data_IF_104606767561
#
_entry.id   IF_104606767561
#
_cell.length_a   1.000
_cell.length_b   1.000
_cell.length_c   1.000
_cell.angle_alpha   90.00
_cell.angle_beta   90.00
_cell.angle_gamma   90.00
#
_symmetry.space_group_name_H-M   'P 1'
#
loop_
_entity.id
_entity.type
_entity.pdbx_description
1 polymer ?
#
# COMPACT_ATOMS: atom_id res chain seq x y z
N UNK A 1 20.51 3.44 -10.59
CA UNK A 1 20.03 3.35 -9.28
C UNK A 1 20.19 1.86 -8.60
N UNK A 2 21.61 1.68 -8.28
CA UNK A 2 22.20 0.28 -7.48
C UNK A 2 22.51 0.14 -6.47
N UNK A 3 21.38 0.29 -5.36
CA UNK A 3 22.11 -0.09 -4.07
C UNK A 3 22.07 -1.40 -3.35
N UNK A 4 22.44 -2.57 -2.80
CA UNK A 4 21.88 -3.40 -2.11
C UNK A 4 21.85 -3.24 -0.46
N UNK A 5 21.92 -1.95 -0.36
CA UNK A 5 21.64 -1.06 1.32
C UNK A 5 19.91 -0.88 1.03
N UNK A 6 19.48 -1.07 2.23
CA UNK A 6 18.14 -0.17 2.86
C UNK A 6 18.14 0.84 2.46
N UNK A 7 16.76 1.42 2.03
CA UNK A 7 16.69 3.53 1.67
C UNK A 7 17.80 4.18 3.36
N UNK A 8 17.25 3.09 4.04
CA UNK A 8 17.43 4.01 5.37
C UNK A 8 18.88 3.94 5.86
N UNK A 9 19.79 2.81 5.08
CA UNK A 9 21.29 2.46 5.29
C UNK A 9 21.98 3.54 4.04
N UNK A 10 21.47 4.39 3.01
CA UNK A 10 22.11 4.70 2.19
C UNK A 10 22.95 5.75 2.46
N UNK A 11 23.96 6.53 2.24
CA UNK A 11 24.38 7.38 3.08
C UNK A 11 23.61 9.07 2.46
N UNK A 12 23.36 9.09 0.88
CA UNK A 12 22.71 9.94 0.63
C UNK A 12 21.26 10.06 1.13
N UNK A 13 20.52 9.34 1.85
CA UNK A 13 19.61 9.37 2.18
C UNK A 13 19.62 9.50 4.07
N UNK A 14 20.87 8.98 5.01
CA UNK A 14 20.68 9.65 6.00
C UNK A 14 20.38 10.99 6.59
N UNK A 15 20.20 11.86 5.90
CA UNK A 15 20.05 13.23 6.62
C UNK A 15 18.29 13.33 6.33
N UNK A 16 17.80 12.81 5.34
CA UNK A 16 15.95 12.64 5.64
C UNK A 16 15.64 12.21 6.72
N UNK A 17 16.20 10.84 7.08
CA UNK A 17 15.83 10.15 8.16
C UNK A 17 15.95 10.69 9.98
N UNK A 18 17.30 11.24 9.65
CA UNK A 18 18.05 11.49 11.38
C UNK A 18 17.05 12.68 12.16
N UNK A 19 16.02 13.07 11.51
CA UNK A 19 15.53 14.22 11.86
C UNK A 19 14.38 13.32 12.69
N UNK A 20 14.02 12.78 11.83
CA UNK A 20 12.48 11.62 11.64
C UNK A 20 12.69 10.70 13.39
N UNK A 21 13.79 9.95 13.12
CA UNK A 21 14.60 8.92 14.37
C UNK A 21 14.43 9.87 15.49
N UNK A 22 15.09 10.92 15.34
CA UNK A 22 15.39 11.56 16.25
C UNK A 22 14.17 11.97 17.29
N UNK A 23 12.77 12.67 16.46
CA UNK A 23 11.39 13.06 17.06
C UNK A 23 10.92 11.11 17.55
N UNK A 24 11.21 10.59 16.62
CA UNK A 24 10.44 9.21 17.35
C UNK A 24 10.83 8.66 18.71
N UNK A 25 12.22 8.77 18.85
CA UNK A 25 12.78 7.99 20.05
C UNK A 25 12.72 8.97 21.08
N UNK A 26 12.27 10.73 20.83
CA UNK A 26 12.15 11.30 22.00
C UNK A 26 10.65 11.11 22.32
N UNK A 27 10.08 11.06 21.27
CA UNK A 27 8.56 10.72 21.97
C UNK A 27 8.23 9.41 23.02
N UNK A 28 8.96 8.28 21.98
CA UNK A 28 9.06 6.77 22.76
C UNK A 28 9.51 6.82 24.33
N UNK A 29 10.18 7.57 24.11
CA UNK A 29 11.53 7.31 25.23
C UNK A 29 10.73 9.16 26.77
N UNK A 30 9.12 9.00 26.57
CA UNK A 30 9.05 10.69 27.20
C UNK A 30 8.85 9.65 28.39
N UNK A 31 9.19 10.24 29.47
CA UNK A 31 9.04 9.74 31.21
C UNK A 31 7.73 9.84 31.76
N UNK A 32 6.50 10.84 30.57
CA UNK A 32 5.75 10.69 31.05
C UNK A 32 4.68 10.17 30.55
N UNK A 33 5.27 9.20 29.67
CA UNK A 33 4.23 7.74 29.16
C UNK A 33 4.44 6.41 30.16
N UNK A 34 3.91 6.90 31.22
CA UNK A 34 4.04 5.73 32.10
C UNK A 34 3.09 4.46 31.63
N UNK A 35 2.02 4.40 30.45
CA UNK A 35 0.94 3.55 30.32
C UNK A 35 1.49 3.29 29.36
N UNK A 36 2.78 2.80 28.98
CA UNK A 36 3.62 2.05 27.73
C UNK A 36 4.29 1.58 28.22
N UNK A 37 5.13 1.34 29.50
CA UNK A 37 6.17 0.88 30.26
C UNK A 37 6.02 -0.37 30.19
N UNK A 38 6.76 -1.06 29.76
CA UNK A 38 6.54 -2.54 29.11
C UNK A 38 6.96 -3.25 30.62
N UNK A 39 6.23 -3.96 31.41
CA UNK A 39 6.69 -4.48 32.99
C UNK A 39 7.13 -5.90 32.30
N UNK A 40 8.32 -5.99 32.36
CA UNK A 40 9.12 -6.90 33.24
C UNK A 40 8.26 -8.37 33.01
N UNK A 41 7.97 -9.61 32.35
CA UNK A 41 7.39 -10.52 32.74
C UNK A 41 7.70 -11.38 34.35
N UNK A 42 6.34 -10.84 34.94
CA UNK A 42 6.79 -11.66 36.09
C UNK A 42 6.59 -12.91 36.07
N UNK A 43 7.46 -13.96 35.49
CA UNK A 43 7.30 -15.44 36.16
C UNK A 43 6.28 -16.07 35.38
N UNK A 44 6.30 -17.09 34.61
CA UNK A 44 5.98 -18.43 34.11
C UNK A 44 4.62 -18.55 33.63
N UNK A 45 3.88 -17.65 33.77
CA UNK A 45 2.29 -17.54 33.34
C UNK A 45 2.50 -17.11 32.07
N UNK A 46 2.94 -17.44 30.82
CA UNK A 46 3.03 -17.00 29.59
C UNK A 46 1.41 -17.10 29.14
N UNK A 47 0.27 -16.42 29.79
CA UNK A 47 -0.48 -15.80 29.01
C UNK A 47 -0.70 -14.76 28.45
N UNK A 48 -0.71 -15.36 27.13
CA UNK A 48 -0.86 -14.28 25.99
C UNK A 48 -0.93 -12.59 26.33
N UNK A 49 0.16 -12.06 26.33
CA UNK A 49 0.51 -10.64 26.73
C UNK A 49 -0.81 -9.87 25.80
N UNK A 50 -1.85 -9.49 25.99
CA UNK A 50 -3.22 -8.78 25.43
C UNK A 50 -2.23 -7.53 24.50
N UNK A 51 -1.88 -6.90 25.36
CA UNK A 51 -1.09 -5.95 24.75
C UNK A 51 -0.41 -6.14 23.70
N UNK A 52 0.48 -7.13 23.48
CA UNK A 52 1.21 -7.63 22.14
C UNK A 52 0.78 -8.02 21.35
N UNK A 53 -0.55 -8.90 21.46
CA UNK A 53 -1.18 -9.81 20.64
C UNK A 53 -1.88 -8.36 20.04
N UNK A 54 -2.32 -6.72 20.63
CA UNK A 54 -2.85 -6.18 20.25
C UNK A 54 -2.21 -5.32 18.88
N UNK A 55 -0.74 -5.34 19.51
CA UNK A 55 0.24 -4.55 18.43
C UNK A 55 0.46 -5.10 17.49
N UNK A 56 0.83 -6.64 17.57
CA UNK A 56 1.04 -7.00 16.58
C UNK A 56 -0.21 -7.35 15.56
N UNK A 57 -1.75 -7.22 15.90
CA UNK A 57 -2.82 -7.26 14.77
C UNK A 57 -2.68 -5.76 13.89
N UNK A 58 -2.52 -4.66 14.86
CA UNK A 58 -2.56 -3.48 14.60
C UNK A 58 -1.85 -3.47 13.33
N UNK A 59 -0.28 -3.99 13.25
CA UNK A 59 0.85 -3.99 12.27
C UNK A 59 0.52 -5.16 11.11
N UNK A 60 -0.77 -6.66 11.44
CA UNK A 60 -1.32 -6.58 10.45
C UNK A 60 -2.16 -5.79 9.31
N UNK A 61 -3.09 -5.26 10.04
CA UNK A 61 -4.22 -4.34 9.65
C UNK A 61 -3.21 -3.33 8.56
N UNK A 62 -2.20 -2.56 9.22
CA UNK A 62 -1.24 -1.57 8.76
C UNK A 62 -1.00 -2.14 7.30
N UNK A 63 -0.34 -3.60 7.52
CA UNK A 63 0.20 -3.74 6.33
C UNK A 63 -1.05 -4.22 5.41
N UNK A 64 -2.19 -4.26 5.58
CA UNK A 64 -3.47 -4.63 4.78
C UNK A 64 -3.88 -3.63 4.21
N UNK A 65 -4.05 -2.41 5.41
CA UNK A 65 -3.77 -1.06 4.69
C UNK A 65 -2.62 -0.28 3.61
N UNK A 66 -1.97 -1.03 3.62
CA UNK A 66 -0.75 -0.60 2.91
C UNK A 66 -0.85 -1.15 1.60
N UNK A 67 -1.21 -2.22 1.82
CA UNK A 67 -1.10 -3.26 0.37
C UNK A 67 -2.41 -3.14 -0.38
N UNK A 68 -3.49 -2.34 0.09
CA UNK A 68 -4.73 -1.57 -0.41
C UNK A 68 -4.07 -0.06 -1.09
N UNK A 69 -3.72 0.37 -0.67
CA UNK A 69 -3.28 1.80 -1.36
C UNK A 69 -1.87 1.32 -2.20
N UNK A 70 -0.89 0.41 -2.13
CA UNK A 70 0.32 0.35 -2.90
C UNK A 70 -0.59 -0.52 -4.00
N UNK A 71 -1.83 -1.18 -4.01
CA UNK A 71 -2.17 -2.02 -5.39
C UNK A 71 -3.55 -0.65 -5.98
N UNK A 72 -3.82 0.00 -5.03
CA UNK A 72 -5.09 1.04 -5.87
C UNK A 72 -4.35 2.64 -6.11
N UNK A 73 -3.45 2.61 -5.87
CA UNK A 73 -2.80 4.24 -6.14
C UNK A 73 -1.24 4.28 -6.87
N UNK A 74 -0.73 3.01 -7.28
CA UNK A 74 0.00 3.22 -8.18
C UNK A 74 0.02 3.11 -9.70
N UNK A 75 -1.01 3.18 -10.15
CA UNK A 75 -1.26 2.98 -11.73
C UNK A 75 -1.47 1.45 -11.66
N UNK A 76 -1.32 0.87 -13.37
CA UNK A 76 -1.20 -0.32 -13.42
C UNK A 76 -0.22 -1.33 -12.37
N UNK A 77 -1.07 -2.00 -11.23
CA UNK A 77 0.04 -2.88 -9.97
C UNK A 77 -0.07 -3.68 -10.71
N UNK A 78 1.26 -4.29 -9.91
CA UNK A 78 1.91 -5.19 -10.03
C UNK A 78 1.00 -6.58 -10.10
N UNK A 79 1.43 -7.62 -10.26
CA UNK A 79 1.12 -9.01 -10.36
C UNK A 79 0.91 -9.67 -8.66
N UNK A 80 -0.14 -10.34 -8.11
CA UNK A 80 0.21 -10.71 -6.93
C UNK A 80 1.18 -11.67 -6.19
N UNK A 81 2.29 -12.46 -6.91
CA UNK A 81 3.42 -13.30 -6.75
C UNK A 81 4.13 -12.51 -6.71
N UNK A 82 4.46 -10.85 -7.69
CA UNK A 82 5.32 -10.10 -8.16
C UNK A 82 5.48 -8.99 -6.43
N UNK A 83 3.92 -9.21 -6.11
CA UNK A 83 3.81 -8.58 -4.88
C UNK A 83 4.49 -9.48 -3.71
N UNK A 84 3.97 -10.29 -3.47
CA UNK A 84 4.66 -10.94 -2.27
C UNK A 84 5.96 -10.85 -2.43
N UNK A 85 7.07 -10.98 -3.21
CA UNK A 85 8.28 -10.87 -3.44
C UNK A 85 8.77 -9.50 -3.29
N UNK A 86 7.81 -8.25 -2.75
CA UNK A 86 8.70 -7.28 -2.61
C UNK A 86 9.84 -7.42 -1.70
N UNK A 87 10.79 -6.32 -2.04
CA UNK A 87 12.03 -6.22 -0.69
C UNK A 87 12.17 -4.90 -0.64
N UNK A 88 12.42 -4.37 0.53
CA UNK A 88 13.01 -2.80 1.30
C UNK A 88 13.92 -3.10 1.22
N UNK A 89 14.84 -4.44 1.60
CA UNK A 89 15.99 -4.49 1.70
C UNK A 89 16.86 -5.75 1.31
N UNK A 90 18.02 -6.20 0.57
CA UNK A 90 18.73 -7.07 0.26
C UNK A 90 18.71 -8.32 1.60
N UNK A 91 17.85 -9.64 1.32
CA UNK A 91 18.15 -10.74 2.11
C UNK A 91 19.82 -11.04 1.80
N UNK A 92 20.53 -11.20 0.47
CA UNK A 92 21.87 -11.74 0.53
C UNK A 92 23.02 -11.28 -0.50
N UNK A 93 24.08 -11.04 -0.75
CA UNK A 93 24.63 -10.40 -1.82
C UNK A 93 24.35 -11.19 -2.99
N UNK A 94 23.57 -12.75 -2.86
CA UNK A 94 23.08 -13.14 -4.51
C UNK A 94 21.99 -12.58 -4.56
N UNK A 95 21.06 -12.34 -3.98
CA UNK A 95 19.45 -12.05 -4.42
C UNK A 95 19.34 -10.39 -4.34
N UNK A 96 20.06 -10.10 -5.18
CA UNK A 96 20.60 -8.68 -5.27
C UNK A 96 18.59 -7.89 -5.79
N UNK A 97 17.97 -8.37 -5.18
CA UNK A 97 16.58 -7.64 -5.38
C UNK A 97 15.65 -6.93 -4.17
N UNK A 98 16.27 -5.76 -3.92
CA UNK A 98 15.67 -4.56 -3.23
C UNK A 98 14.80 -3.97 -4.31
N UNK A 99 13.56 -3.56 -3.93
CA UNK A 99 12.61 -3.25 -4.96
C UNK A 99 12.20 -1.90 -4.64
N UNK A 100 12.21 -1.66 -3.23
CA UNK A 100 12.43 0.57 -3.00
C UNK A 100 13.39 0.77 -3.14
N UNK A 101 12.85 1.86 -3.30
CA UNK A 101 14.20 2.85 -3.44
C UNK A 101 13.42 4.55 -3.52
N UNK A 102 14.79 5.42 -3.02
CA UNK A 102 13.99 6.78 -3.59
C UNK A 102 14.36 7.65 -5.03
N UNK A 103 13.54 7.52 -6.07
CA UNK A 103 14.11 8.46 -7.08
C UNK A 103 13.15 9.49 -7.12
N UNK A 104 14.04 10.33 -7.78
CA UNK A 104 13.46 12.04 -7.95
C UNK A 104 12.60 12.27 -6.81
N UNK A 105 12.83 12.55 -5.74
CA UNK A 105 12.36 12.89 -4.32
C UNK A 105 10.84 11.64 -4.18
N UNK A 106 10.61 10.78 -5.05
CA UNK A 106 9.39 9.98 -4.90
C UNK A 106 9.80 8.64 -3.64
N UNK A 107 9.08 7.96 -3.02
CA UNK A 107 9.49 6.89 -3.13
C UNK A 107 8.95 5.93 -4.05
N UNK A 108 9.54 4.78 -4.74
CA UNK A 108 9.21 3.75 -5.75
C UNK A 108 9.11 2.38 -5.45
N UNK A 109 8.84 1.85 -5.85
CA UNK A 109 8.76 0.44 -6.32
C UNK A 109 9.13 -0.24 -7.44
N UNK A 110 10.09 -1.00 -7.86
CA UNK A 110 10.57 -1.35 -9.26
C UNK A 110 11.06 -2.82 -9.10
N UNK A 111 11.61 -2.80 -10.33
CA UNK A 111 12.21 -4.49 -10.58
C UNK A 111 11.66 -5.80 -10.14
N UNK A 112 10.62 -5.81 -10.33
CA UNK A 112 9.93 -7.15 -9.50
C UNK A 112 10.50 -8.19 -10.58
N UNK A 113 10.00 -9.31 -9.88
CA UNK A 113 10.86 -10.96 -10.40
C UNK A 113 9.45 -10.73 -11.70
N UNK A 114 10.10 -11.33 -12.56
CA UNK A 114 9.18 -11.37 -13.41
C UNK A 114 8.75 -12.80 -13.83
N UNK A 115 7.52 -13.09 -14.63
CA UNK A 115 6.85 -14.49 -14.61
C UNK A 115 7.95 -15.73 -14.89
N UNK A 116 8.74 -15.35 -16.33
CA UNK A 116 9.51 -16.11 -17.28
C UNK A 116 10.71 -16.26 -16.65
N UNK A 117 11.24 -17.32 -15.72
CA UNK A 117 12.86 -17.73 -15.22
C UNK A 117 14.08 -17.03 -14.68
N UNK A 118 14.43 -17.65 -13.49
CA UNK A 118 14.46 -17.39 -12.52
C UNK A 118 15.58 -16.49 -12.47
N UNK A 119 16.16 -15.50 -13.26
CA UNK A 119 17.31 -14.33 -13.16
C UNK A 119 16.96 -12.74 -13.67
N UNK A 120 15.69 -13.01 -14.57
CA UNK A 120 15.45 -11.46 -15.17
C UNK A 120 13.97 -10.91 -13.78
N UNK A 121 14.48 -9.71 -14.23
CA UNK A 121 13.55 -8.33 -13.72
C UNK A 121 13.16 -8.03 -14.60
N UNK A 122 11.67 -7.47 -14.32
CA UNK A 122 10.53 -6.95 -14.96
C UNK A 122 11.40 -5.40 -15.30
N UNK A 123 11.34 -4.84 -16.19
CA UNK A 123 11.19 -3.21 -16.55
C UNK A 123 9.75 -2.75 -15.93
N UNK A 124 9.82 -2.53 -14.60
CA UNK A 124 8.60 -2.02 -13.84
C UNK A 124 9.27 -0.98 -13.00
N UNK A 125 8.25 0.44 -12.96
CA UNK A 125 9.10 1.49 -11.62
C UNK A 125 7.55 2.24 -11.46
N UNK A 126 7.12 1.86 -10.22
CA UNK A 126 5.80 3.02 -9.27
C UNK A 126 6.40 3.55 -8.52
N UNK A 127 5.74 4.86 -8.99
CA UNK A 127 5.80 6.22 -7.81
C UNK A 127 4.70 5.29 -7.12
N UNK A 128 4.99 5.96 -5.41
CA UNK A 128 4.04 5.44 -4.36
C UNK A 128 3.44 6.79 -4.53
N UNK A 129 1.42 6.85 -3.32
CA UNK A 129 1.44 8.05 -3.43
C UNK A 129 2.20 8.57 -2.40
N UNK A 130 2.31 10.08 -2.40
CA UNK A 130 2.91 10.80 -0.94
C UNK A 130 2.70 10.12 0.20
N UNK A 131 1.25 10.62 0.92
CA UNK A 131 1.06 9.62 1.94
C UNK A 131 1.53 8.03 2.55
N UNK A 132 1.27 7.68 1.04
CA UNK A 132 0.94 5.75 1.76
C UNK A 132 2.91 6.07 1.58
N UNK A 133 3.73 6.85 0.51
CA UNK A 133 5.14 6.95 0.91
C UNK A 133 5.84 7.45 2.24
N UNK A 134 4.90 7.88 2.84
CA UNK A 134 5.66 8.69 4.36
C UNK A 134 4.98 7.54 5.19
N UNK A 135 3.51 6.93 5.03
CA UNK A 135 3.46 5.66 5.95
C UNK A 135 4.35 4.91 6.12
N UNK A 136 5.03 4.39 4.75
CA UNK A 136 5.83 2.95 4.47
C UNK A 136 7.02 3.05 4.80
N UNK A 137 7.60 4.66 4.62
CA UNK A 137 8.97 4.56 5.34
C UNK A 137 9.09 4.90 6.81
N UNK A 138 7.77 4.99 8.02
CA UNK A 138 7.69 5.28 9.25
C UNK A 138 7.47 4.10 9.62
N UNK A 139 6.85 3.04 8.84
CA UNK A 139 6.37 2.07 9.07
C UNK A 139 8.15 0.86 9.16
N UNK A 140 8.60 1.13 8.29
CA UNK A 140 10.07 0.46 8.39
C UNK A 140 11.41 0.93 8.90
N UNK A 141 11.15 2.24 9.56
CA UNK A 141 11.94 2.71 9.91
C UNK A 141 11.47 2.81 11.26
N UNK A 142 10.63 2.89 12.01
CA UNK A 142 10.15 2.82 13.68
C UNK A 142 9.44 1.94 13.61
N UNK A 143 8.29 0.98 13.25
CA UNK A 143 7.07 0.25 13.41
C UNK A 143 7.83 -0.82 13.65
N UNK A 144 8.01 -1.29 12.55
CA UNK A 144 8.73 -2.66 12.46
C UNK A 144 10.20 -2.92 13.22
N UNK A 145 10.93 -2.05 13.15
CA UNK A 145 11.87 -2.23 14.25
C UNK A 145 11.91 -2.61 15.71
N UNK A 146 10.71 -1.44 15.79
CA UNK A 146 10.02 -1.76 17.29
C UNK A 146 9.74 -3.57 17.52
N UNK A 147 8.56 -4.08 16.62
CA UNK A 147 8.01 -5.02 16.88
C UNK A 147 8.96 -6.37 16.17
N UNK A 148 10.18 -5.97 15.65
CA UNK A 148 11.45 -6.57 15.90
C UNK A 148 12.11 -7.05 17.07
N UNK A 149 12.21 -5.59 17.84
CA UNK A 149 12.70 -5.99 19.46
C UNK A 149 11.97 -6.62 20.29
N UNK A 150 10.66 -6.05 20.23
CA UNK A 150 9.48 -6.84 21.13
C UNK A 150 9.85 -8.34 21.04
N UNK A 151 9.74 -8.32 19.82
CA UNK A 151 9.57 -9.98 19.70
C UNK A 151 11.25 -10.79 20.50
N UNK A 152 12.26 -9.84 20.14
CA UNK A 152 13.75 -10.58 21.27
C UNK A 152 13.56 -10.59 22.47
N UNK A 153 12.99 -9.19 22.91
CA UNK A 153 13.12 -8.93 24.19
C UNK A 153 12.31 -9.35 25.31
N UNK A 154 10.96 -9.49 24.68
CA UNK A 154 9.51 -9.45 25.54
C UNK A 154 9.05 -10.98 24.87
N UNK A 155 9.13 -11.69 23.63
CA UNK A 155 8.48 -12.53 23.63
C UNK A 155 9.53 -13.64 23.71
N UNK A 156 10.70 -13.68 23.65
CA UNK A 156 12.11 -14.10 23.33
C UNK A 156 11.78 -15.26 22.13
N UNK A 157 11.37 -14.49 21.08
CA UNK A 157 11.39 -15.60 19.81
C UNK A 157 12.47 -14.61 19.15
N UNK A 158 12.83 -15.59 18.47
CA UNK A 158 14.15 -15.17 16.93
C UNK A 158 13.01 -14.68 15.87
N UNK A 159 13.28 -13.58 15.85
CA UNK A 159 12.35 -12.61 14.60
C UNK A 159 12.50 -13.49 13.28
N UNK A 160 11.93 -13.48 12.55
CA UNK A 160 12.18 -14.25 11.09
C UNK A 160 13.06 -13.13 10.20
N UNK A 161 14.05 -13.64 9.54
CA UNK A 161 15.13 -13.29 9.11
C UNK A 161 14.57 -12.45 7.30
N UNK A 162 13.33 -12.88 7.02
CA UNK A 162 12.28 -12.22 6.36
C UNK A 162 11.27 -11.03 6.77
N UNK A 163 11.37 -10.65 7.78
CA UNK A 163 10.68 -9.25 8.15
C UNK A 163 11.79 -8.30 8.50
N UNK A 164 12.95 -8.78 8.19
CA UNK A 164 13.67 -7.38 7.76
C UNK A 164 14.60 -6.96 6.92
N UNK A 165 13.68 -7.83 5.37
CA UNK A 165 14.03 -7.16 3.82
C UNK A 165 12.36 -7.61 3.37
N UNK A 166 11.28 -8.53 3.49
CA UNK A 166 10.48 -8.46 2.87
C UNK A 166 9.04 -7.39 3.14
N UNK A 167 8.62 -7.12 1.80
CA UNK A 167 7.23 -5.75 2.31
C UNK A 167 6.22 -6.14 3.34
N UNK A 168 5.66 -7.39 2.47
CA UNK A 168 4.65 -7.91 3.32
C UNK A 168 5.23 -9.18 4.35
N UNK A 169 5.94 -8.62 5.40
CA UNK A 169 6.15 -9.84 6.18
C UNK A 169 6.43 -9.42 7.65
N UNK A 170 5.39 -9.47 8.60
CA UNK A 170 5.23 -9.30 9.56
C UNK A 170 6.48 -9.60 10.52
N UNK A 171 6.77 -8.91 12.23
CA UNK A 171 7.54 -9.56 12.43
C UNK A 171 7.37 -10.40 13.26
N UNK A 172 6.61 -10.84 12.94
CA UNK A 172 6.00 -12.01 14.04
C UNK A 172 4.90 -13.60 13.36
N UNK A 173 5.08 -13.21 11.89
CA UNK A 173 4.64 -14.06 11.00
C UNK A 173 5.60 -14.00 9.80
N UNK A 174 5.47 -15.20 9.23
CA UNK A 174 6.36 -15.04 7.92
C UNK A 174 5.77 -14.29 6.88
N UNK A 175 6.33 -14.61 6.00
CA UNK A 175 5.79 -13.86 4.82
C UNK A 175 4.60 -14.03 4.20
N UNK A 176 3.98 -12.97 3.74
CA UNK A 176 2.12 -13.41 3.47
C UNK A 176 2.15 -14.68 2.01
N UNK A 177 1.53 -15.65 2.36
CA UNK A 177 1.07 -16.27 1.84
C UNK A 177 0.63 -15.41 -0.20
N UNK A 178 0.28 -15.79 -1.33
CA UNK A 178 -0.38 -15.28 -2.09
C UNK A 178 -1.76 -15.70 -1.87
N UNK A 179 -2.92 -16.50 -1.07
CA UNK A 179 -3.56 -16.36 -0.58
C UNK A 179 -3.95 -14.90 0.22
N UNK A 180 -3.28 -15.16 1.22
CA UNK A 180 -2.92 -14.06 2.34
C UNK A 180 -3.32 -12.38 1.25
N UNK A 181 -2.34 -12.35 0.31
CA UNK A 181 -2.42 -11.18 -0.50
C UNK A 181 -3.60 -11.26 -1.57
N UNK A 182 -4.19 -11.96 -1.74
CA UNK A 182 -5.43 -12.17 -2.49
C UNK A 182 -6.80 -11.62 -1.60
N UNK A 183 -6.47 -12.24 -0.55
CA UNK A 183 -7.78 -11.70 0.72
C UNK A 183 -7.66 -10.23 1.35
N UNK A 184 -6.16 -10.29 1.32
CA UNK A 184 -6.38 -8.70 1.90
C UNK A 184 -6.74 -7.71 0.86
N UNK A 185 -6.41 -7.91 -0.58
CA UNK A 185 -6.90 -6.78 -1.11
C UNK A 185 -8.41 -6.90 -1.75
N UNK A 186 -9.41 -8.02 -1.55
CA UNK A 186 -10.67 -8.24 -1.69
C UNK A 186 -11.02 -7.47 -0.45
N UNK A 187 -10.57 -7.75 0.79
CA UNK A 187 -11.22 -7.22 1.89
C UNK A 187 -10.95 -5.66 1.56
N UNK A 188 -9.38 -4.87 1.67
CA UNK A 188 -9.62 -3.74 1.45
C UNK A 188 -10.42 -3.22 0.03
N UNK A 189 -10.48 -3.80 -0.87
CA UNK A 189 -11.57 -3.04 -2.03
C UNK A 189 -13.04 -3.52 -1.42
N UNK A 190 -13.36 -4.06 -0.71
CA UNK A 190 -14.80 -4.29 0.07
C UNK A 190 -15.00 -3.25 0.74
N UNK A 191 -13.86 -2.68 1.40
CA UNK A 191 -14.01 -1.83 2.68
C UNK A 191 -14.50 -0.54 2.38
N UNK A 192 -13.57 -0.25 1.45
CA UNK A 192 -12.96 0.71 0.54
C UNK A 192 -14.23 1.56 -0.43
N UNK A 193 -14.40 0.55 -1.47
CA UNK A 193 -15.05 0.41 -2.98
C UNK A 193 -16.59 -0.01 -2.86
N UNK A 194 -16.72 -0.88 -1.51
CA UNK A 194 -18.10 -1.71 -1.31
C UNK A 194 -17.96 -3.04 -2.34
N UNK A 195 -16.65 -3.22 -3.45
CA UNK A 195 -16.95 -4.49 -4.25
C UNK A 195 -15.82 -4.86 -3.82
N UNK A 196 -15.85 -6.51 -4.06
CA UNK A 196 -14.78 -7.10 -3.74
C UNK A 196 -14.05 -7.39 -4.99
N UNK A 197 -12.53 -7.03 -5.58
CA UNK A 197 -11.93 -6.92 -6.57
C UNK A 197 -10.39 -7.74 -6.08
N UNK A 198 -10.31 -8.46 -7.21
CA UNK A 198 -8.75 -9.49 -7.25
C UNK A 198 -7.82 -8.36 -7.78
N UNK A 199 -6.56 -8.69 -7.60
CA UNK A 199 -5.66 -7.54 -8.81
C UNK A 199 -5.58 -8.09 -9.97
N UNK A 200 -6.17 -8.94 -10.38
CA UNK A 200 -6.38 -8.92 -12.03
C UNK A 200 -7.40 -8.42 -12.38
N UNK A 201 -8.42 -8.49 -11.77
CA UNK A 201 -9.48 -7.13 -11.99
C UNK A 201 -9.57 -5.89 -11.99
N UNK A 202 -8.79 -5.58 -10.94
CA UNK A 202 -8.02 -4.11 -10.77
C UNK A 202 -6.91 -3.67 -12.13
N UNK A 203 -6.46 -4.48 -12.59
CA UNK A 203 -5.40 -4.58 -13.75
C UNK A 203 -5.87 -4.17 -14.52
N UNK A 204 -7.01 -5.31 -15.12
CA UNK A 204 -7.64 -4.93 -16.42
C UNK A 204 -8.54 -3.18 -16.26
N UNK A 205 -9.48 -2.90 -15.01
CA UNK A 205 -9.53 -1.87 -14.79
C UNK A 205 -9.24 -0.77 -15.34
N UNK A 206 -7.95 -0.64 -14.37
CA UNK A 206 -7.16 0.42 -14.43
C UNK A 206 -5.77 0.02 -15.91
N UNK A 207 -6.07 -0.67 -16.65
CA UNK A 207 -5.90 -0.80 -18.06
C UNK A 207 -6.68 -0.12 -19.17
N UNK A 208 -8.01 -0.38 -18.73
CA UNK A 208 -8.92 0.04 -19.35
C UNK A 208 -9.29 1.92 -19.12
N UNK A 209 -9.26 2.02 -18.37
CA UNK A 209 -8.84 3.66 -18.06
C UNK A 209 -8.30 4.16 -18.63
N UNK A 210 -6.77 3.61 -18.20
CA UNK A 210 -5.27 4.28 -19.28
C UNK A 210 -5.40 4.10 -20.79
N UNK A 211 -6.30 3.31 -21.11
CA UNK A 211 -6.74 2.80 -22.39
C UNK A 211 -7.57 4.45 -23.06
N UNK A 212 -8.83 4.50 -22.62
CA UNK A 212 -9.71 5.28 -22.49
C UNK A 212 -9.88 6.82 -21.98
N UNK A 213 -8.77 7.23 -21.04
CA UNK A 213 -8.42 8.19 -20.33
C UNK A 213 -7.00 8.90 -20.81
N UNK A 214 -6.26 8.06 -21.15
CA UNK A 214 -4.72 8.58 -21.13
C UNK A 214 -3.93 8.21 -21.98
N UNK A 215 -4.54 7.71 -23.31
CA UNK A 215 -4.21 6.95 -24.38
C UNK A 215 -2.60 7.32 -24.83
N UNK A 216 -2.07 8.03 -24.83
CA UNK A 216 -0.83 9.05 -24.88
C UNK A 216 0.50 8.15 -23.87
N UNK A 217 -0.08 7.66 -22.69
CA UNK A 217 0.67 6.90 -21.76
C UNK A 217 0.96 5.28 -22.01
N UNK A 218 -0.38 4.47 -22.68
CA UNK A 218 -0.39 3.21 -23.47
C UNK A 218 -0.31 3.10 -24.54
N UNK A 219 -0.63 3.58 -25.34
CA UNK A 219 -0.31 3.27 -27.02
C UNK A 219 1.06 3.83 -27.00
N UNK A 220 2.12 2.88 -27.71
CA UNK A 220 3.12 3.44 -28.42
C UNK A 220 2.81 4.58 -29.54
N UNK A 221 3.71 5.91 -29.60
CA UNK A 221 3.90 6.78 -29.88
C UNK A 221 4.58 6.65 -31.46
N UNK A 222 5.16 5.40 -31.24
CA UNK A 222 5.95 4.79 -32.35
C UNK A 222 5.84 2.85 -32.18
N UNK A 223 5.26 2.53 -33.53
CA UNK A 223 4.37 1.61 -33.51
C UNK A 223 6.17 0.33 -33.27
N UNK A 224 7.33 0.87 -33.12
CA UNK A 224 8.28 0.10 -33.06
C UNK A 224 8.29 0.05 -31.33
N UNK A 225 8.17 1.19 -30.64
CA UNK A 225 8.30 1.03 -29.39
C UNK A 225 7.53 0.80 -28.43
N UNK A 226 7.46 0.02 -27.50
CA UNK A 226 6.86 -0.52 -25.93
C UNK A 226 6.22 0.79 -24.97
N UNK A 227 5.02 1.21 -25.12
CA UNK A 227 4.84 2.29 -23.96
C UNK A 227 5.34 1.85 -22.29
N UNK A 228 5.75 2.99 -21.61
CA UNK A 228 5.95 2.49 -20.08
C UNK A 228 4.48 1.81 -19.98
N UNK A 229 3.68 2.18 -19.87
CA UNK A 229 2.37 1.29 -19.27
C UNK A 229 2.55 0.31 -19.06
N UNK A 230 2.44 -0.06 -20.87
CA UNK A 230 2.90 -1.52 -21.36
C UNK A 230 3.80 -2.14 -20.86
N UNK A 231 5.22 -1.67 -20.39
CA UNK A 231 6.27 -2.31 -19.59
C UNK A 231 5.86 -2.92 -18.21
N UNK A 232 4.83 -1.74 -17.77
CA UNK A 232 4.79 -2.14 -15.99
C UNK A 232 4.19 -3.06 -16.37
N UNK A 233 2.83 -3.34 -17.37
CA UNK A 233 2.33 -4.26 -17.18
C UNK A 233 2.68 -5.55 -17.67
N UNK A 234 3.81 -5.76 -18.09
CA UNK A 234 4.38 -6.61 -18.23
C UNK A 234 3.95 -7.44 -19.94
N UNK A 235 3.69 -6.46 -20.74
CA UNK A 235 2.54 -7.05 -21.81
C UNK A 235 3.61 -7.13 -22.91
N UNK A 236 4.99 -6.59 -22.84
CA UNK A 236 5.85 -6.91 -23.94
C UNK A 236 6.84 -6.69 -23.48
N UNK A 237 7.18 -7.89 -23.67
CA UNK A 237 9.08 -8.33 -22.85
C UNK A 237 9.81 -7.41 -22.90
N UNK A 238 10.34 -6.50 -22.12
CA UNK A 238 11.83 -6.34 -21.88
C UNK A 238 12.34 -7.00 -20.18
N UNK A 239 13.39 -7.57 -20.27
CA UNK A 239 14.10 -8.16 -19.55
C UNK A 239 15.45 -7.29 -19.45
N UNK A 240 15.94 -6.75 -18.13
CA UNK A 240 17.18 -6.35 -17.82
C UNK A 240 18.00 -7.35 -16.96
N UNK A 241 19.06 -7.50 -17.56
CA UNK A 241 20.63 -8.22 -16.67
C UNK A 241 20.81 -6.76 -15.53
N UNK A 242 19.63 -5.47 -15.17
CA UNK A 242 20.16 -4.64 -14.31
C UNK A 242 19.63 -3.88 -13.95
N UNK A 243 19.58 -3.02 -12.84
CA UNK A 243 18.92 -1.67 -12.91
C UNK A 243 18.91 -0.27 -13.60
N UNK A 244 19.71 -0.22 -14.81
CA UNK A 244 20.24 1.10 -15.36
C UNK A 244 19.24 0.92 -16.81
N UNK A 245 18.43 1.92 -16.19
CA UNK A 245 17.28 2.67 -16.92
C UNK A 245 17.46 4.13 -17.04
N UNK A 246 18.02 4.72 -18.21
CA UNK A 246 17.86 5.81 -18.83
C UNK A 246 16.98 7.64 -17.99
N UNK A 247 17.31 8.30 -17.62
CA UNK A 247 16.30 8.90 -16.94
C UNK A 247 15.39 9.65 -17.23
N UNK A 248 15.30 9.83 -18.89
CA UNK A 248 13.89 9.66 -19.85
C UNK A 248 12.91 8.88 -19.49
N UNK A 249 13.51 7.49 -19.76
CA UNK A 249 12.57 6.27 -19.38
C UNK A 249 11.88 6.26 -17.97
N UNK A 250 12.78 6.67 -17.00
CA UNK A 250 12.18 6.88 -15.08
C UNK A 250 11.09 7.49 -15.51
N UNK A 251 11.67 8.80 -15.80
CA UNK A 251 10.65 9.85 -16.18
C UNK A 251 9.20 9.23 -16.72
N UNK A 252 9.31 8.66 -17.78
CA UNK A 252 7.96 7.93 -18.40
C UNK A 252 6.98 7.50 -17.43
N UNK A 253 8.04 6.35 -16.73
CA UNK A 253 7.20 5.39 -16.13
C UNK A 253 6.57 5.83 -14.96
N UNK A 254 7.58 7.29 -13.83
CA UNK A 254 7.22 7.54 -13.14
C UNK A 254 5.55 9.01 -13.30
N UNK A 255 5.53 9.25 -14.41
CA UNK A 255 4.30 9.87 -15.20
C UNK A 255 3.42 8.91 -15.25
N UNK A 256 3.22 8.18 -15.22
CA UNK A 256 2.17 6.80 -15.42
C UNK A 256 1.70 6.69 -14.47
N UNK A 257 2.36 6.59 -12.68
CA UNK A 257 1.81 6.58 -11.34
C UNK A 257 1.09 7.87 -11.62
N UNK A 258 2.14 9.12 -11.68
CA UNK A 258 1.62 10.18 -11.42
C UNK A 258 0.23 10.68 -11.80
N UNK A 259 0.19 10.42 -13.38
CA UNK A 259 -1.15 10.66 -14.25
C UNK A 259 -2.31 9.99 -13.28
N UNK A 260 -2.02 8.74 -12.84
CA UNK A 260 -3.18 8.08 -12.12
C UNK A 260 -3.41 8.41 -10.64
N UNK A 261 -2.36 8.82 -10.13
CA UNK A 261 -2.38 9.97 -8.47
C UNK A 261 -2.81 10.97 -8.82
N UNK A 262 -3.02 11.70 -10.13
CA UNK A 262 -3.65 13.28 -10.52
C UNK A 262 -4.83 12.73 -10.25
N UNK A 263 -5.60 11.47 -11.39
CA UNK A 263 -6.67 11.16 -12.01
C UNK A 263 -7.60 10.97 -10.89
N UNK A 264 -7.22 10.15 -9.91
CA UNK A 264 -7.45 10.21 -8.02
C UNK A 264 -7.55 11.47 -7.23
N UNK A 265 -6.87 12.69 -7.75
CA UNK A 265 -6.76 13.30 -6.92
C UNK A 265 -5.94 13.54 -6.07
N UNK A 266 -4.98 12.32 -5.60
CA UNK A 266 -4.09 12.27 -4.43
C UNK A 266 -3.28 13.16 -4.38
N UNK A 267 -2.53 13.54 -6.05
CA UNK A 267 -1.69 14.43 -6.05
C UNK A 267 -1.85 15.26 -6.83
N UNK A 268 -1.41 16.58 -6.82
CA UNK A 268 -1.62 17.89 -7.40
C UNK A 268 -0.98 17.66 -9.19
N UNK A 269 -1.95 17.33 -10.23
CA UNK A 269 -1.41 17.36 -11.75
C UNK A 269 -0.08 18.82 -11.70
N UNK A 270 0.80 18.39 -12.13
CA UNK A 270 1.77 19.55 -12.35
C UNK A 270 1.10 20.07 -14.01
N UNK A 271 2.17 20.80 -14.01
CA UNK A 271 0.85 21.53 -15.99
C UNK A 271 0.94 20.23 -17.23
N UNK A 272 2.66 19.25 -17.34
CA UNK A 272 2.34 18.35 -18.07
C UNK A 272 1.65 17.45 -17.58
N UNK A 273 1.04 16.89 -16.43
CA UNK A 273 -0.08 15.64 -16.40
C UNK A 273 -1.36 16.75 -16.46
N UNK A 274 -1.66 18.12 -16.17
CA UNK A 274 -2.81 18.70 -16.09
C UNK A 274 -3.32 19.00 -17.80
N UNK A 275 -2.18 19.02 -18.67
CA UNK A 275 -2.66 18.64 -20.30
C UNK A 275 -3.10 17.20 -20.69
N UNK A 276 -2.60 16.84 -19.76
CA UNK A 276 -3.19 15.12 -20.20
C UNK A 276 -4.59 14.75 -20.05
N UNK A 277 -4.95 15.60 -18.58
CA UNK A 277 -6.05 15.42 -17.42
C UNK A 277 -7.23 16.47 -18.42
N UNK A 278 -6.89 17.39 -18.97
CA UNK A 278 -7.50 18.33 -19.47
C UNK A 278 -8.55 17.75 -20.75
N UNK A 279 -8.23 16.89 -21.07
CA UNK A 279 -9.29 16.05 -22.28
C UNK A 279 -9.83 15.06 -21.61
N UNK A 280 -10.25 15.02 -20.38
CA UNK A 280 -11.20 14.43 -19.54
C UNK A 280 -12.46 14.89 -19.57
N UNK A 281 -13.77 14.54 -19.68
CA UNK A 281 -15.10 15.77 -19.35
C UNK A 281 -15.37 15.76 -17.83
N UNK A 282 -14.98 17.01 -17.50
CA UNK A 282 -15.77 18.07 -16.75
C UNK A 282 -14.94 17.92 -15.51
N UNK A 283 -14.83 19.34 -14.81
CA UNK A 283 -14.25 19.67 -13.23
C UNK A 283 -14.74 18.66 -12.67
N UNK A 284 -16.24 18.53 -12.51
CA UNK A 284 -16.82 17.91 -11.92
C UNK A 284 -16.69 16.29 -11.64
N UNK A 285 -16.23 15.83 -12.48
CA UNK A 285 -16.11 14.24 -12.39
C UNK A 285 -14.25 14.33 -11.59
N UNK A 286 -13.23 15.21 -11.84
CA UNK A 286 -11.97 15.53 -11.00
C UNK A 286 -12.46 16.05 -9.39
N UNK A 287 -13.20 16.73 -9.12
CA UNK A 287 -13.70 17.08 -7.61
C UNK A 287 -14.69 16.28 -6.92
N UNK A 288 -15.71 15.06 -7.94
CA UNK A 288 -16.18 14.23 -7.73
C UNK A 288 -14.93 13.16 -7.30
N UNK A 289 -14.20 12.84 -7.93
CA UNK A 289 -12.91 11.22 -7.95
C UNK A 289 -12.00 11.39 -6.50
N UNK A 290 -11.89 13.19 -6.44
CA UNK A 290 -11.05 13.85 -5.72
C UNK A 290 -11.69 13.54 -4.05
N UNK A 291 -12.89 13.73 -4.38
CA UNK A 291 -13.47 13.49 -2.90
C UNK A 291 -13.57 11.99 -2.65
N UNK A 292 -14.23 11.16 -3.60
CA UNK A 292 -14.49 9.95 -3.26
C UNK A 292 -13.18 9.33 -2.82
N UNK A 293 -11.76 9.28 -3.71
CA UNK A 293 -10.61 9.01 -3.31
C UNK A 293 -9.80 9.42 -1.99
N UNK A 294 -9.62 11.07 -1.69
CA UNK A 294 -9.76 11.21 -0.11
C UNK A 294 -10.52 10.99 1.16
N UNK A 295 -11.64 10.62 0.53
CA UNK A 295 -12.45 9.82 1.68
C UNK A 295 -11.91 8.61 1.88
N UNK A 296 -11.82 7.90 0.85
CA UNK A 296 -11.53 6.51 0.79
C UNK A 296 -9.63 6.37 1.66
N UNK A 297 -8.70 7.49 0.94
CA UNK A 297 -7.18 7.98 1.73
C UNK A 297 -7.70 8.11 3.14
N UNK A 298 -8.52 8.65 3.39
CA UNK A 298 -8.91 9.28 4.65
C UNK A 298 -9.51 7.99 5.68
N UNK A 299 -10.70 6.97 4.78
CA UNK A 299 -10.81 5.57 5.84
C UNK A 299 -10.17 4.75 6.33
N UNK A 300 -9.13 5.18 5.16
CA UNK A 300 -8.33 3.57 5.24
C UNK A 300 -7.27 4.14 6.10
N UNK A 301 -6.68 5.52 6.44
CA UNK A 301 -5.23 5.76 6.95
C UNK A 301 -5.89 6.27 8.49
N UNK A 302 -7.47 6.82 8.85
CA UNK A 302 -7.70 8.05 9.75
C UNK A 302 -8.56 7.05 10.51
N UNK A 303 -9.63 6.58 10.37
CA UNK A 303 -10.97 5.72 10.79
C UNK A 303 -10.24 4.11 11.25
N UNK A 304 -9.35 3.92 11.42
CA UNK A 304 -8.88 2.79 12.63
C UNK A 304 -8.17 3.70 13.66
N UNK A 305 -7.89 4.81 13.56
CA UNK A 305 -7.54 5.86 14.70
C UNK A 305 -8.42 5.97 16.06
N UNK A 306 -9.72 5.40 15.93
CA UNK A 306 -10.61 5.34 17.20
C UNK A 306 -10.26 4.34 18.19
N UNK A 307 -8.57 4.44 18.79
CA UNK A 307 -8.08 4.40 19.99
C UNK A 307 -8.79 5.06 21.13
N UNK A 308 -9.58 5.06 21.52
CA UNK A 308 -10.15 5.78 22.94
C UNK A 308 -10.74 7.33 22.90
N UNK A 309 -11.83 7.43 22.21
CA UNK A 309 -13.07 8.28 22.67
C UNK A 309 -13.89 8.09 23.30
N UNK A 310 -13.92 7.39 24.13
CA UNK A 310 -15.58 7.72 25.35
C UNK A 310 -15.30 8.99 25.51
N UNK A 311 -16.17 9.63 24.75
CA UNK A 311 -16.86 10.69 25.25
C UNK A 311 -18.34 11.38 24.68
N UNK A 312 -19.67 11.08 25.27
CA UNK A 312 -20.57 10.86 24.21
C UNK A 312 -20.43 12.15 23.77
N UNK A 313 -21.25 12.66 22.30
CA UNK A 313 -21.56 13.81 22.12
C UNK A 313 -22.91 13.08 20.67
N UNK A 314 -24.19 13.11 21.13
CA UNK A 314 -25.34 12.92 19.95
C UNK A 314 -24.86 13.80 18.61
N UNK A 315 -24.51 13.39 18.11
CA UNK A 315 -24.28 13.98 16.66
C UNK A 315 -26.54 13.86 16.10
N UNK A 316 -26.76 14.46 15.25
CA UNK A 316 -28.58 14.08 14.90
C UNK A 316 -27.73 13.24 13.26
N UNK A 317 -29.36 12.22 13.75
CA UNK A 317 -29.26 11.30 12.48
C UNK A 317 -29.30 11.90 10.83
N UNK A 318 -28.50 11.62 10.10
CA UNK A 318 -28.53 11.30 8.79
C UNK A 318 -29.78 11.10 8.22
N UNK A 319 -30.28 11.96 7.33
CA UNK A 319 -32.02 12.24 6.22
C UNK A 319 -31.75 10.83 5.70
N UNK A 320 -30.95 9.77 5.46
CA UNK A 320 -31.10 8.84 4.20
C UNK A 320 -31.62 7.39 5.25
N UNK A 321 -32.06 7.66 6.37
CA UNK A 321 -32.08 6.23 6.82
C UNK A 321 -33.74 5.83 6.49
N UNK A 322 -34.51 6.38 5.89
CA UNK A 322 -35.84 6.38 6.01
C UNK A 322 -36.80 5.30 4.72
N UNK A 323 -35.44 5.00 3.61
CA UNK A 323 -36.12 4.43 2.11
C UNK A 323 -36.38 3.02 2.02
N UNK A 324 -36.06 2.11 3.33
CA UNK A 324 -35.77 0.82 3.27
C UNK A 324 -36.14 -0.16 4.42
N UNK A 325 -37.59 -0.08 4.52
CA UNK A 325 -38.58 -1.04 5.05
C UNK A 325 -39.92 -1.22 5.39
N UNK A 326 -40.50 -1.65 3.87
CA UNK A 326 -41.61 -1.67 4.25
C UNK A 326 -41.99 -2.96 2.85
N UNK A 327 -41.91 -4.55 2.49
CA UNK A 327 -42.76 -4.71 2.03
C UNK A 327 -42.64 -6.53 2.97
N UNK A 328 -43.34 -6.45 3.95
CA UNK A 328 -43.73 -7.94 4.66
C UNK A 328 -45.57 -8.21 4.69
N UNK A 329 -46.03 -8.23 3.59
CA UNK A 329 -47.75 -8.86 3.71
C UNK A 329 -47.76 -10.60 3.71
N UNK A 330 -47.70 -10.87 5.31
CA UNK A 330 -49.12 -11.68 4.92
C UNK A 330 -49.45 -12.73 4.19
N UNK A 331 -49.10 -13.93 4.50
CA UNK A 331 -50.21 -14.87 4.00
C UNK A 331 -49.69 -16.36 5.18
N UNK A 332 -51.03 -16.54 6.00
CA UNK A 332 -51.08 -17.52 6.98
C UNK A 332 -52.68 -17.90 6.99
N UNK A 333 -53.27 -19.03 6.79
CA UNK A 333 -53.84 -19.52 7.28
C UNK A 333 -55.57 -19.64 6.40
N UNK A 334 -56.14 -20.71 5.84
CA UNK A 334 -57.12 -21.06 5.35
C UNK A 334 -57.21 -22.68 5.62
N UNK A 335 -57.84 -22.87 6.25
CA UNK A 335 -58.51 -24.09 6.98
C UNK A 335 -59.88 -23.93 7.10
N UNK A 336 -60.86 -25.02 6.24
CA UNK A 336 -61.99 -24.99 6.04
C UNK A 336 -63.00 -25.19 7.31
N UNK A 337 -64.40 -24.65 7.10
CA UNK A 337 -65.44 -25.02 7.79
C UNK A 337 -66.35 -24.92 6.61
N UNK A 338 -67.27 -25.99 5.91
CA UNK A 338 -68.73 -25.54 5.88
C UNK A 338 -68.98 -24.90 4.10
#
# INVERSE_FOLDING_TARGET
MKSSKSIFEQEENKGLFKGLVRKFMAALMDPEEECYRLRKPRSENRQKDVPMQHWFNAEHELLEAILGGIVLGMGIPARAFQIKGFCYASFSTAERMCNMFICKHNVVIGFPKSKHYSRMIQEALWALPPGLSQTLLLYFSVIRPVSIQLMKEVVLQKPHSWSASYVFAPSHSPVWSLEKIIAAIKSQTHFGLQIKLSIREIRQLNTAIFRKHLPSLIEPTDLTRTSTANKQADHTGGYMMGVDIPDTEVNSFLNVSHAWQALLGIRSSGQSIQALLHKLPGKELQDGNQRITMDQVRILLVDRGEMGAETAVQTPASPWAHCALQTKHNSKDARACK
#
